data_IF_218864517169
#
_entry.id   IF_218864517169
#
_cell.length_a   1.000
_cell.length_b   1.000
_cell.length_c   1.000
_cell.angle_alpha   90.00
_cell.angle_beta   90.00
_cell.angle_gamma   90.00
#
_symmetry.space_group_name_H-M   'P 1'
#
loop_
_entity.id
_entity.type
_entity.pdbx_description
1 polymer ?
#
# COMPACT_ATOMS: atom_id res chain seq x y z
N UNK A 1 20.38 -34.15 -44.35
CA UNK A 1 19.22 -34.40 -42.85
C UNK A 1 19.65 -33.71 -41.73
N UNK A 2 19.66 -32.68 -41.94
CA UNK A 2 19.25 -31.54 -41.00
C UNK A 2 18.50 -32.12 -39.68
N UNK A 3 19.11 -32.37 -38.93
CA UNK A 3 17.98 -32.69 -37.25
C UNK A 3 17.56 -31.15 -36.99
N UNK A 4 16.60 -31.26 -37.28
CA UNK A 4 15.36 -29.57 -35.97
C UNK A 4 15.41 -30.38 -34.98
N UNK A 5 16.45 -29.78 -34.35
CA UNK A 5 15.96 -29.73 -32.98
C UNK A 5 14.80 -28.53 -32.25
N UNK A 6 13.92 -30.18 -32.06
CA UNK A 6 12.93 -29.40 -31.33
C UNK A 6 12.85 -28.88 -29.97
N UNK A 7 13.01 -27.55 -29.95
CA UNK A 7 13.19 -26.58 -28.91
C UNK A 7 11.66 -26.66 -28.31
N UNK A 8 11.98 -27.53 -27.03
CA UNK A 8 10.66 -27.54 -26.15
C UNK A 8 10.56 -26.18 -25.77
N UNK A 9 9.39 -25.47 -26.47
CA UNK A 9 8.55 -24.02 -26.02
C UNK A 9 7.90 -25.17 -24.87
N UNK A 10 8.20 -24.12 -23.64
CA UNK A 10 8.61 -23.68 -22.38
C UNK A 10 6.54 -22.75 -22.48
N UNK A 11 5.45 -23.23 -21.73
CA UNK A 11 4.43 -22.53 -21.81
C UNK A 11 4.41 -21.19 -21.46
N UNK A 12 4.45 -20.23 -21.84
CA UNK A 12 4.26 -18.92 -21.64
C UNK A 12 3.00 -18.90 -20.83
N UNK A 13 3.57 -18.16 -19.56
CA UNK A 13 2.44 -17.01 -18.26
C UNK A 13 1.31 -17.04 -18.84
N UNK A 14 1.42 -16.71 -19.90
CA UNK A 14 -0.34 -16.05 -20.42
C UNK A 14 -1.18 -16.85 -20.69
N UNK A 15 -0.78 -18.05 -21.31
CA UNK A 15 -0.88 -19.26 -21.61
C UNK A 15 -1.61 -20.34 -20.73
N UNK A 16 -1.07 -20.04 -19.55
CA UNK A 16 -1.04 -21.29 -18.26
C UNK A 16 -1.89 -20.45 -17.01
N UNK A 17 -2.53 -18.98 -17.42
CA UNK A 17 -3.09 -18.28 -16.95
C UNK A 17 -4.27 -18.23 -17.62
N UNK A 18 -4.30 -18.12 -18.99
CA UNK A 18 -5.62 -18.69 -19.56
C UNK A 18 -6.35 -20.24 -19.77
N UNK A 19 -5.94 -20.96 -19.13
CA UNK A 19 -5.93 -22.27 -18.95
C UNK A 19 -6.75 -22.51 -17.74
N UNK A 20 -5.56 -21.57 -16.29
CA UNK A 20 -6.19 -21.31 -15.06
C UNK A 20 -7.24 -20.80 -15.27
N UNK A 21 -8.29 -19.59 -15.99
CA UNK A 21 -8.95 -18.79 -15.62
C UNK A 21 -10.13 -20.07 -16.52
N UNK A 22 -9.86 -20.60 -17.58
CA UNK A 22 -10.86 -21.58 -18.23
C UNK A 22 -11.51 -22.78 -17.12
N UNK A 23 -10.09 -23.12 -16.35
CA UNK A 23 -10.84 -24.42 -15.53
C UNK A 23 -11.37 -23.91 -13.99
N UNK A 24 -11.42 -22.26 -13.91
CA UNK A 24 -12.23 -21.86 -12.71
C UNK A 24 -13.59 -21.45 -13.29
N UNK A 25 -14.08 -21.36 -14.03
CA UNK A 25 -15.20 -21.15 -15.04
C UNK A 25 -16.52 -21.52 -13.85
N UNK A 26 -17.21 -19.76 -13.99
CA UNK A 26 -18.52 -19.88 -13.01
C UNK A 26 -18.23 -20.14 -11.38
N UNK A 27 -17.13 -20.10 -11.06
CA UNK A 27 -16.55 -20.12 -9.64
C UNK A 27 -16.65 -18.54 -9.35
N UNK A 28 -16.86 -18.50 -7.80
CA UNK A 28 -16.15 -17.03 -6.96
C UNK A 28 -14.91 -16.89 -6.75
N UNK A 29 -14.08 -15.95 -6.91
CA UNK A 29 -12.84 -15.67 -6.37
C UNK A 29 -12.78 -14.54 -5.24
N UNK A 30 -11.87 -14.81 -4.33
CA UNK A 30 -11.48 -13.44 -3.51
C UNK A 30 -10.25 -13.04 -3.77
N UNK A 31 -9.91 -11.52 -4.85
CA UNK A 31 -8.88 -10.75 -4.44
C UNK A 31 -8.17 -10.67 -3.44
N UNK A 32 -7.14 -10.54 -3.27
CA UNK A 32 -6.46 -10.64 -1.63
C UNK A 32 -5.92 -9.75 -2.32
N UNK A 33 -5.73 -8.38 -1.42
CA UNK A 33 -4.74 -7.19 -1.41
C UNK A 33 -4.53 -7.13 -0.30
N UNK A 34 -2.72 -6.50 -0.18
CA UNK A 34 -2.34 -6.43 1.02
C UNK A 34 -3.11 -5.38 1.83
N UNK A 35 -2.83 -5.07 3.26
CA UNK A 35 -3.74 -4.43 4.12
C UNK A 35 -4.16 -3.24 3.79
N UNK A 36 -2.77 -2.36 3.43
CA UNK A 36 -2.75 -1.10 3.37
C UNK A 36 -2.33 -0.97 1.27
N UNK A 37 -3.76 -1.13 0.35
CA UNK A 37 -3.55 -1.31 -0.80
C UNK A 37 -2.35 0.09 -1.77
N UNK A 38 -2.00 -0.21 -2.05
CA UNK A 38 -1.29 0.66 -3.37
C UNK A 38 -1.91 0.97 -4.72
N UNK A 39 -1.12 1.48 -5.48
CA UNK A 39 -1.69 1.63 -6.74
C UNK A 39 -1.52 0.02 -7.69
N UNK A 40 0.00 -0.25 -7.49
CA UNK A 40 -0.30 -1.27 -7.86
C UNK A 40 -1.63 -2.64 -7.39
N UNK A 41 -1.11 -2.81 -6.44
CA UNK A 41 -2.08 -3.61 -6.02
C UNK A 41 -3.53 -3.33 -6.30
N UNK A 42 -3.89 -2.45 -6.34
CA UNK A 42 -4.83 -1.83 -6.69
C UNK A 42 -5.33 -2.23 -8.48
N UNK A 43 -4.49 -1.69 -8.71
CA UNK A 43 -4.57 -1.56 -10.86
C UNK A 43 -4.59 -3.10 -10.84
N UNK A 44 -3.48 -3.76 -10.54
CA UNK A 44 -3.46 -5.57 -10.61
C UNK A 44 -4.74 -5.58 -10.39
N UNK A 45 -5.34 -6.11 -9.15
CA UNK A 45 -6.55 -6.28 -8.98
C UNK A 45 -7.65 -6.34 -9.85
N UNK A 46 -7.76 -5.04 -10.27
CA UNK A 46 -9.13 -4.49 -11.58
C UNK A 46 -8.44 -5.38 -12.76
N UNK A 47 -7.21 -5.64 -12.68
CA UNK A 47 -7.11 -6.21 -13.90
C UNK A 47 -7.31 -7.77 -14.28
N UNK A 48 -6.92 -8.18 -13.36
CA UNK A 48 -7.29 -9.56 -12.39
C UNK A 48 -9.00 -10.14 -13.06
N UNK A 49 -9.64 -9.06 -12.25
CA UNK A 49 -10.88 -9.20 -11.91
C UNK A 49 -11.45 -8.89 -13.32
N UNK A 50 -11.26 -8.11 -14.23
CA UNK A 50 -11.80 -8.11 -15.68
C UNK A 50 -11.30 -9.42 -16.39
N UNK A 51 -10.29 -9.78 -16.57
CA UNK A 51 -10.24 -10.93 -17.16
C UNK A 51 -11.00 -12.13 -16.51
N UNK A 52 -10.96 -12.04 -15.16
CA UNK A 52 -11.69 -13.22 -14.71
C UNK A 52 -13.31 -13.27 -15.11
N UNK A 53 -13.86 -11.88 -15.62
CA UNK A 53 -14.83 -11.61 -16.02
C UNK A 53 -15.23 -12.31 -17.15
N UNK A 54 -14.26 -12.44 -17.79
CA UNK A 54 -14.29 -12.68 -19.59
C UNK A 54 -14.62 -14.69 -19.31
N UNK A 55 -14.40 -14.92 -18.13
CA UNK A 55 -14.40 -16.95 -17.60
C UNK A 55 -15.72 -16.84 -16.89
N UNK A 56 -16.68 -15.89 -16.46
CA UNK A 56 -17.48 -16.24 -16.10
C UNK A 56 -17.25 -16.06 -14.43
N UNK A 57 -16.07 -15.76 -14.06
CA UNK A 57 -15.83 -16.06 -12.39
C UNK A 57 -16.37 -14.64 -12.00
N UNK A 58 -16.90 -14.92 -11.09
CA UNK A 58 -17.35 -13.98 -9.83
C UNK A 58 -15.78 -13.13 -9.20
N UNK A 59 -15.53 -12.36 -9.00
CA UNK A 59 -14.54 -11.60 -8.47
C UNK A 59 -15.05 -10.52 -6.99
N UNK A 60 -14.23 -10.71 -6.21
CA UNK A 60 -14.39 -9.40 -5.27
C UNK A 60 -13.36 -9.32 -4.33
N UNK A 61 -12.73 -7.78 -4.67
CA UNK A 61 -10.98 -7.17 -4.11
C UNK A 61 -11.36 -6.96 -2.70
N UNK A 62 -10.55 -7.64 -2.19
CA UNK A 62 -10.60 -7.89 -0.71
C UNK A 62 -9.62 -6.55 0.07
N UNK A 63 -9.34 -6.49 1.33
CA UNK A 63 -8.19 -5.81 1.98
C UNK A 63 -9.05 -5.35 3.55
N UNK A 64 -7.46 -5.64 4.01
CA UNK A 64 -8.05 -5.69 6.06
C UNK A 64 -7.85 -4.00 6.74
N UNK A 65 -7.14 -3.59 6.12
CA UNK A 65 -6.75 -1.94 7.01
C UNK A 65 -7.28 -1.18 6.75
N UNK A 66 -6.56 0.17 5.91
CA UNK A 66 -7.24 1.33 5.27
C UNK A 66 -6.47 2.02 4.12
N UNK A 67 -7.52 2.46 3.19
CA UNK A 67 -6.91 3.48 1.92
C UNK A 67 -7.01 4.78 2.54
N UNK A 68 -6.14 5.06 2.91
CA UNK A 68 -5.83 6.60 4.02
C UNK A 68 -4.82 7.59 2.74
N UNK A 69 -3.93 6.85 1.61
CA UNK A 69 -3.50 7.82 1.03
C UNK A 69 -4.12 9.09 0.24
N UNK A 70 -3.93 9.83 0.40
CA UNK A 70 -5.30 11.06 -0.75
C UNK A 70 -4.93 10.11 -2.48
N UNK A 71 -4.02 9.60 -2.84
CA UNK A 71 -3.61 9.49 -4.73
C UNK A 71 -4.60 8.31 -4.19
N UNK A 72 -4.31 7.49 -3.80
CA UNK A 72 -4.87 6.01 -3.68
C UNK A 72 -6.73 6.44 -3.57
N UNK A 73 -7.08 6.85 -2.57
CA UNK A 73 -8.76 7.41 -2.26
C UNK A 73 -8.75 8.19 -3.70
N UNK A 74 -7.97 8.94 -4.32
CA UNK A 74 -8.48 9.70 -5.96
C UNK A 74 -8.61 8.84 -6.92
N UNK A 75 -7.92 7.85 -6.69
CA UNK A 75 -7.14 6.22 -7.76
C UNK A 75 -8.98 5.80 -7.83
N UNK A 76 -9.36 5.40 -6.79
CA UNK A 76 -10.62 4.81 -6.52
C UNK A 76 -11.49 5.36 -6.79
N UNK A 77 -11.66 6.53 -6.56
CA UNK A 77 -13.11 7.56 -6.68
C UNK A 77 -12.91 7.59 -8.19
N UNK A 78 -11.92 7.94 -9.19
CA UNK A 78 -11.60 8.53 -10.29
C UNK A 78 -12.04 7.63 -11.61
N UNK A 79 -11.84 6.33 -11.13
CA UNK A 79 -11.99 5.23 -11.74
C UNK A 79 -12.70 4.45 -11.28
N UNK A 80 -13.81 4.60 -10.27
CA UNK A 80 -14.60 3.90 -9.77
C UNK A 80 -14.72 2.57 -9.69
N UNK A 81 -13.56 2.13 -9.03
CA UNK A 81 -12.95 0.96 -8.30
C UNK A 81 -13.74 0.57 -6.93
N UNK A 82 -14.25 -0.49 -6.83
CA UNK A 82 -14.91 -0.77 -5.79
C UNK A 82 -13.85 -1.53 -4.84
N UNK A 83 -13.57 -1.32 -3.88
CA UNK A 83 -12.76 -2.40 -2.88
C UNK A 83 -13.81 -2.52 -1.66
N UNK A 84 -13.99 -3.86 -1.40
CA UNK A 84 -14.61 -4.21 -0.36
C UNK A 84 -13.22 -4.47 1.10
N UNK A 85 -13.85 -3.63 1.98
CA UNK A 85 -13.05 -4.18 3.31
C UNK A 85 -13.30 -5.57 3.84
N UNK A 86 -12.69 -5.87 4.36
CA UNK A 86 -12.88 -6.95 5.05
C UNK A 86 -13.66 -6.67 7.15
N UNK A 87 -14.60 -7.15 6.72
CA UNK A 87 -15.29 -6.83 8.20
C UNK A 87 -15.19 -8.87 8.87
N UNK A 88 -16.15 -8.67 10.33
CA UNK A 88 -15.70 -9.94 11.07
C UNK A 88 -17.18 -10.50 10.57
N UNK A 89 -17.86 -10.23 9.85
CA UNK A 89 -19.64 -10.43 9.27
C UNK A 89 -18.91 -10.55 7.40
N UNK A 90 -17.85 -10.31 6.78
CA UNK A 90 -17.26 -11.30 5.89
C UNK A 90 -17.51 -12.44 5.70
N UNK A 91 -18.45 -12.99 4.31
CA UNK A 91 -19.18 -14.72 4.24
C UNK A 91 -17.75 -14.49 3.34
N UNK A 92 -16.71 -15.65 3.92
CA UNK A 92 -15.41 -15.96 3.48
C UNK A 92 -15.86 -17.33 2.51
N UNK A 93 -16.83 -18.29 3.20
CA UNK A 93 -16.82 -18.89 2.79
C UNK A 93 -17.71 -19.60 1.27
N UNK A 94 -18.01 -18.33 1.31
CA UNK A 94 -19.10 -18.09 -0.03
C UNK A 94 -17.92 -17.61 -1.38
N UNK A 95 -16.39 -18.26 -1.07
CA UNK A 95 -15.23 -17.89 -2.22
C UNK A 95 -14.84 -19.27 -2.62
N UNK A 96 -14.42 -19.75 -3.40
CA UNK A 96 -14.29 -21.25 -3.89
C UNK A 96 -12.67 -21.00 -3.96
N UNK A 97 -12.18 -19.84 -4.28
CA UNK A 97 -10.65 -19.71 -4.50
C UNK A 97 -10.35 -18.30 -4.00
N UNK A 98 -8.70 -18.24 -3.49
CA UNK A 98 -8.58 -17.00 -2.86
C UNK A 98 -7.30 -16.43 -4.65
N UNK A 99 -7.38 -15.39 -5.27
CA UNK A 99 -6.06 -14.70 -5.59
C UNK A 99 -5.33 -13.90 -5.01
N UNK A 100 -3.56 -14.09 -4.96
CA UNK A 100 -3.14 -13.31 -4.74
C UNK A 100 -2.67 -12.57 -5.82
N UNK A 101 -2.79 -11.26 -5.77
CA UNK A 101 -1.75 -10.30 -6.24
C UNK A 101 -1.17 -9.04 -5.69
N UNK A 102 0.47 -8.76 -5.97
CA UNK A 102 0.71 -7.52 -5.71
C UNK A 102 1.83 -8.33 -4.16
N UNK A 103 1.08 -9.05 -4.36
CA UNK A 103 1.50 -9.99 -2.47
C UNK A 103 1.26 -11.75 -2.83
N UNK A 104 2.12 -12.28 -1.74
CA UNK A 104 2.37 -13.54 -1.84
C UNK A 104 1.65 -14.33 -0.66
N UNK A 105 0.72 -14.02 0.01
CA UNK A 105 -0.35 -14.38 1.39
C UNK A 105 0.27 -14.26 2.73
N UNK A 106 1.73 -13.62 2.28
CA UNK A 106 2.50 -12.84 3.94
C UNK A 106 2.32 -12.06 4.28
N UNK A 107 1.95 -11.03 3.75
CA UNK A 107 2.06 -9.47 3.51
C UNK A 107 0.29 -9.28 3.93
N UNK A 108 -0.39 -10.13 4.63
CA UNK A 108 -1.66 -9.63 4.52
C UNK A 108 -2.21 -10.72 5.35
N UNK A 109 -3.07 -10.04 6.74
CA UNK A 109 -4.08 -10.60 7.64
C UNK A 109 -4.87 -11.22 7.18
N UNK A 110 -5.20 -11.16 5.79
CA UNK A 110 -6.72 -11.95 5.47
C UNK A 110 -6.23 -13.43 5.13
N UNK A 111 -4.90 -13.80 4.34
CA UNK A 111 -4.78 -15.30 4.28
C UNK A 111 -4.99 -16.46 5.67
N UNK A 112 -4.72 -16.36 6.79
CA UNK A 112 -5.46 -17.30 7.70
C UNK A 112 -6.55 -17.21 7.82
N UNK A 113 -7.52 -15.75 7.80
CA UNK A 113 -8.73 -15.73 7.98
C UNK A 113 -9.58 -16.91 6.80
N UNK A 114 -8.82 -16.36 5.50
CA UNK A 114 -9.84 -17.01 4.51
C UNK A 114 -9.32 -18.34 4.43
N UNK A 115 -8.17 -18.97 4.98
CA UNK A 115 -7.84 -20.37 4.94
C UNK A 115 -8.71 -21.18 6.20
N UNK A 116 -8.83 -20.32 7.47
CA UNK A 116 -9.76 -20.69 8.29
C UNK A 116 -11.17 -21.14 7.70
N UNK A 117 -12.07 -20.62 6.60
CA UNK A 117 -13.20 -20.75 6.09
C UNK A 117 -13.23 -21.44 5.07
N UNK A 118 -12.13 -22.20 4.99
CA UNK A 118 -11.94 -23.03 3.92
C UNK A 118 -11.86 -22.93 2.42
N UNK A 119 -11.31 -21.84 2.14
CA UNK A 119 -11.08 -21.12 0.66
C UNK A 119 -9.71 -21.32 -0.02
N UNK A 120 -9.46 -22.15 -0.30
CA UNK A 120 -8.24 -22.59 -1.57
C UNK A 120 -7.31 -21.57 -2.14
N UNK A 121 -6.44 -21.34 -2.11
CA UNK A 121 -5.30 -20.54 -2.28
C UNK A 121 -5.02 -20.73 -4.13
N UNK A 122 -5.84 -20.32 -4.64
CA UNK A 122 -5.57 -20.92 -6.50
C UNK A 122 -4.43 -19.65 -6.96
N UNK A 123 -3.71 -18.78 -6.78
CA UNK A 123 -2.93 -18.11 -7.67
C UNK A 123 -2.35 -17.17 -7.23
N UNK A 124 -0.67 -16.62 -7.35
CA UNK A 124 0.24 -15.43 -7.06
C UNK A 124 0.90 -15.18 -8.09
N UNK A 125 0.09 -13.33 -8.47
CA UNK A 125 0.99 -12.74 -8.86
C UNK A 125 1.40 -11.58 -8.83
N UNK A 126 2.78 -11.78 -8.94
CA UNK A 126 3.56 -10.60 -7.63
C UNK A 126 4.72 -10.59 -8.60
N UNK A 127 5.39 -9.50 -8.35
CA UNK A 127 6.88 -8.94 -8.69
C UNK A 127 8.41 -8.95 -7.37
N UNK A 128 7.92 -8.84 -6.33
CA UNK A 128 8.66 -9.24 -5.49
C UNK A 128 9.27 -10.03 -5.23
N UNK A 129 10.73 -10.36 -4.48
CA UNK A 129 11.40 -11.47 -4.26
C UNK A 129 10.36 -12.38 -3.41
N UNK A 130 10.70 -13.89 -4.17
CA UNK A 130 9.86 -15.04 -3.53
C UNK A 130 10.40 -15.22 -2.27
N UNK A 131 8.82 -15.52 -1.80
CA UNK A 131 8.84 -15.50 -0.12
C UNK A 131 8.23 -17.21 0.14
N UNK A 132 7.83 -17.33 1.42
CA UNK A 132 7.38 -18.60 1.54
C UNK A 132 6.01 -18.24 1.66
N UNK A 133 5.34 -18.79 0.43
CA UNK A 133 4.06 -19.29 0.49
C UNK A 133 3.39 -20.03 0.40
N UNK A 134 1.61 -20.37 0.36
CA UNK A 134 1.20 -21.20 0.10
C UNK A 134 1.19 -21.83 -1.17
N UNK A 135 1.04 -23.14 -1.41
CA UNK A 135 1.20 -23.79 -2.68
C UNK A 135 -0.11 -23.23 -3.45
N UNK A 136 0.24 -23.24 -4.71
CA UNK A 136 -1.16 -22.52 -5.99
C UNK A 136 -0.94 -23.00 -6.62
N UNK A 137 -2.07 -22.98 -7.81
CA UNK A 137 -2.20 -24.01 -8.99
C UNK A 137 -1.80 -23.24 -10.21
N UNK A 138 -1.22 -21.96 -10.10
CA UNK A 138 -0.82 -20.63 -11.09
C UNK A 138 0.01 -19.55 -10.48
N UNK A 139 1.23 -19.71 -10.48
CA UNK A 139 1.93 -19.01 -10.34
C UNK A 139 3.07 -18.20 -11.08
N UNK A 140 2.89 -16.72 -11.47
CA UNK A 140 3.72 -15.99 -12.03
C UNK A 140 4.38 -14.87 -10.67
N UNK A 141 5.31 -15.49 -10.47
CA UNK A 141 6.36 -14.29 -9.58
C UNK A 141 7.81 -13.96 -10.52
N UNK A 142 7.91 -12.75 -11.03
CA UNK A 142 9.13 -12.04 -11.45
C UNK A 142 9.71 -10.84 -11.22
N UNK A 143 10.88 -10.77 -11.70
CA UNK A 143 11.83 -9.77 -11.44
C UNK A 143 11.39 -8.48 -12.10
N UNK A 144 10.08 -7.80 -12.24
CA UNK A 144 9.91 -6.23 -13.27
C UNK A 144 9.71 -5.60 -12.03
N UNK A 145 9.58 -3.79 -12.72
CA UNK A 145 9.23 -2.76 -12.03
C UNK A 145 7.93 -2.76 -10.86
N UNK A 146 6.76 -3.63 -11.69
CA UNK A 146 5.58 -3.52 -10.69
C UNK A 146 4.88 -4.66 -11.49
N UNK A 147 3.48 -5.15 -10.15
CA UNK A 147 2.99 -6.38 -11.05
C UNK A 147 1.83 -5.89 -12.18
N UNK A 148 1.96 -4.64 -11.93
CA UNK A 148 0.80 -4.19 -13.03
C UNK A 148 1.78 -3.89 -14.31
N UNK A 149 3.06 -4.12 -14.64
CA UNK A 149 3.81 -4.33 -15.51
C UNK A 149 3.44 -5.48 -16.03
N UNK A 150 3.61 -6.80 -15.41
CA UNK A 150 3.09 -8.17 -15.47
C UNK A 150 1.76 -8.33 -16.33
N UNK A 151 0.44 -7.83 -15.36
CA UNK A 151 -0.33 -7.73 -15.86
C UNK A 151 -1.05 -7.13 -17.19
N UNK A 152 -0.06 -5.51 -17.55
CA UNK A 152 0.19 -5.59 -19.03
C UNK A 152 0.65 -6.22 -19.88
N UNK A 153 1.62 -6.95 -19.71
CA UNK A 153 2.11 -7.81 -20.64
C UNK A 153 1.11 -9.25 -21.01
N UNK A 154 0.22 -9.83 -19.87
CA UNK A 154 -1.06 -10.70 -20.20
C UNK A 154 -1.98 -10.13 -21.70
N UNK A 155 -2.13 -8.57 -21.07
CA UNK A 155 -2.82 -7.85 -22.34
C UNK A 155 -2.30 -8.02 -23.35
N UNK A 156 -1.44 -7.84 -23.75
CA UNK A 156 -0.60 -7.22 -25.11
C UNK A 156 -0.34 -8.63 -25.35
N UNK A 157 -0.26 -9.78 -25.06
CA UNK A 157 -0.18 -11.19 -25.27
C UNK A 157 -1.90 -11.54 -25.68
N UNK A 158 -2.46 -10.96 -25.57
CA UNK A 158 -3.59 -10.99 -26.40
C UNK A 158 -5.01 -11.48 -25.26
N UNK A 159 -4.62 -11.70 -23.99
CA UNK A 159 -5.64 -12.05 -23.43
C UNK A 159 -6.65 -11.32 -23.11
N UNK A 160 -6.43 -9.98 -23.05
CA UNK A 160 -7.55 -9.04 -22.99
C UNK A 160 -7.19 -8.24 -24.12
N UNK A 161 -7.34 -7.91 -25.33
CA UNK A 161 -6.78 -6.62 -26.23
C UNK A 161 -7.76 -5.52 -25.77
N UNK A 162 -6.94 -4.61 -25.54
CA UNK A 162 -7.97 -2.97 -25.06
C UNK A 162 -8.02 -2.44 -26.76
N UNK A 163 -9.54 -1.98 -26.79
CA UNK A 163 -10.05 -1.12 -27.57
C UNK A 163 -9.88 0.28 -27.20
N UNK A 164 -9.65 0.97 -28.35
CA UNK A 164 -9.76 2.77 -28.39
C UNK A 164 -11.02 3.18 -28.09
N UNK A 165 -11.26 4.36 -27.36
CA UNK A 165 -12.76 4.97 -26.95
C UNK A 165 -13.82 3.68 -25.85
N UNK A 166 -13.14 2.69 -25.39
CA UNK A 166 -14.05 1.75 -24.66
C UNK A 166 -13.75 1.77 -23.20
N UNK A 167 -14.49 2.74 -22.61
CA UNK A 167 -14.53 3.65 -21.42
C UNK A 167 -13.99 2.19 -20.27
N UNK A 168 -14.45 0.91 -20.05
CA UNK A 168 -13.74 0.51 -19.50
C UNK A 168 -12.11 0.25 -19.24
N UNK A 169 -11.70 0.02 -20.57
CA UNK A 169 -10.65 -0.25 -21.13
C UNK A 169 -9.42 0.96 -20.62
N UNK A 170 -10.13 1.93 -20.97
CA UNK A 170 -9.02 3.27 -20.89
C UNK A 170 -9.13 3.47 -19.25
N UNK A 171 -10.03 2.57 -18.56
CA UNK A 171 -10.13 3.12 -16.91
C UNK A 171 -8.60 2.26 -16.22
N UNK A 172 -8.72 1.25 -16.81
CA UNK A 172 -7.74 -0.47 -16.87
C UNK A 172 -6.77 0.30 -17.03
N UNK A 173 -6.33 0.94 -18.34
CA UNK A 173 -5.18 0.80 -19.02
C UNK A 173 -4.61 2.35 -17.94
N UNK A 174 -4.96 3.00 -16.90
CA UNK A 174 -5.38 4.21 -16.49
C UNK A 174 -4.58 4.22 -15.15
N UNK A 175 -5.58 2.87 -14.76
CA UNK A 175 -4.73 2.08 -13.40
C UNK A 175 -3.67 1.76 -13.17
N UNK A 176 -3.52 0.73 -14.21
CA UNK A 176 -2.17 -0.01 -14.59
C UNK A 176 -0.91 0.71 -15.06
N UNK A 177 -1.35 2.32 -15.63
CA UNK A 177 -0.26 3.43 -15.89
C UNK A 177 0.33 3.89 -14.80
N UNK A 178 -0.67 4.16 -13.46
CA UNK A 178 -0.70 4.63 -12.26
C UNK A 178 0.09 3.62 -11.37
N UNK A 179 -0.24 2.29 -11.61
CA UNK A 179 0.57 1.29 -10.60
C UNK A 179 1.73 0.80 -11.15
N UNK A 180 2.19 0.94 -12.54
CA UNK A 180 3.45 1.10 -13.15
C UNK A 180 4.21 2.38 -12.48
N UNK A 181 3.52 3.13 -12.73
CA UNK A 181 4.60 4.99 -12.60
C UNK A 181 4.53 4.46 -11.32
N UNK A 182 3.84 4.30 -9.93
CA UNK A 182 4.19 4.10 -8.49
C UNK A 182 5.57 3.93 -8.16
N UNK A 183 5.30 2.10 -8.59
CA UNK A 183 6.05 1.40 -8.28
C UNK A 183 7.74 1.32 -8.92
N UNK A 184 7.97 1.93 -10.03
CA UNK A 184 9.08 2.32 -10.56
C UNK A 184 9.46 3.88 -10.09
N UNK A 185 8.89 4.21 -8.98
CA UNK A 185 9.34 5.72 -8.75
C UNK A 185 9.19 6.44 -9.83
N UNK A 186 8.00 6.63 -10.19
CA UNK A 186 8.16 7.93 -11.40
C UNK A 186 8.69 7.40 -12.63
N UNK A 187 8.89 5.87 -13.24
CA UNK A 187 9.41 5.19 -14.42
C UNK A 187 10.84 5.63 -13.95
N UNK A 188 11.89 5.86 -12.65
CA UNK A 188 13.52 6.47 -12.35
C UNK A 188 13.97 4.64 -12.62
N UNK A 189 12.84 4.32 -11.84
CA UNK A 189 13.74 2.88 -11.71
C UNK A 189 13.14 1.33 -12.55
N UNK A 190 12.56 2.16 -13.63
CA UNK A 190 11.76 1.05 -14.42
C UNK A 190 13.56 0.46 -15.37
N UNK A 191 12.51 -0.85 -15.40
CA UNK A 191 13.07 -1.61 -16.29
C UNK A 191 12.88 -1.52 -18.43
N UNK A 192 13.23 -2.69 -19.02
CA UNK A 192 12.68 -2.26 -20.75
C UNK A 192 11.13 -3.12 -20.70
N UNK A 193 10.79 -4.01 -19.72
CA UNK A 193 9.63 -4.81 -19.57
C UNK A 193 8.59 -3.53 -18.89
N UNK A 194 8.79 -2.42 -18.32
CA UNK A 194 7.92 -1.34 -17.62
C UNK A 194 7.91 -0.58 -18.58
N UNK A 195 8.94 -0.02 -19.56
CA UNK A 195 8.83 0.44 -20.52
C UNK A 195 7.74 0.22 -21.69
N UNK A 196 7.81 -0.74 -22.26
CA UNK A 196 7.41 -1.63 -23.32
C UNK A 196 6.23 -1.63 -22.78
N UNK A 197 5.54 -1.99 -21.72
CA UNK A 197 4.48 -1.96 -20.83
C UNK A 197 3.17 -0.83 -20.65
N UNK A 198 4.33 0.53 -20.10
CA UNK A 198 3.79 1.97 -20.41
C UNK A 198 3.38 2.45 -21.84
N UNK A 199 4.34 2.24 -22.32
CA UNK A 199 4.55 2.19 -24.21
C UNK A 199 3.21 1.67 -24.62
N UNK A 200 2.46 0.59 -24.21
CA UNK A 200 1.58 -0.14 -24.94
C UNK A 200 0.48 0.64 -24.69
N UNK A 201 0.59 0.74 -22.93
CA UNK A 201 -0.56 1.46 -22.36
C UNK A 201 -1.08 3.37 -22.64
N UNK A 202 0.03 3.75 -22.93
CA UNK A 202 -0.08 5.05 -23.57
C UNK A 202 -1.05 5.15 -24.63
N UNK A 203 -1.39 4.32 -25.35
CA UNK A 203 -2.30 4.07 -26.22
C UNK A 203 -3.96 4.36 -25.32
N UNK A 204 -4.03 3.86 -24.31
CA UNK A 204 -5.56 4.02 -24.43
C UNK A 204 -5.67 4.44 -23.10
N UNK A 205 -4.45 4.92 -22.45
CA UNK A 205 -4.80 5.25 -20.94
C UNK A 205 -5.73 6.61 -20.91
N UNK A 206 -6.45 7.41 -20.14
CA UNK A 206 -6.94 8.60 -20.16
C UNK A 206 -6.07 9.79 -19.32
N UNK A 207 -5.46 10.27 -19.72
CA UNK A 207 -4.51 11.29 -19.57
C UNK A 207 -5.26 12.45 -18.40
N UNK A 208 -6.62 12.93 -18.48
CA UNK A 208 -7.18 13.76 -18.11
C UNK A 208 -7.42 13.07 -15.99
N UNK A 209 -7.63 11.86 -16.56
CA UNK A 209 -8.05 10.72 -15.56
C UNK A 209 -7.56 11.07 -14.55
N UNK A 210 -5.93 10.54 -15.30
CA UNK A 210 -4.48 10.25 -14.76
C UNK A 210 -4.35 11.40 -13.79
N UNK A 211 -4.02 12.91 -14.62
CA UNK A 211 -3.70 14.03 -13.97
C UNK A 211 -4.84 13.84 -12.64
N UNK A 212 -6.43 13.78 -12.68
CA UNK A 212 -7.43 14.27 -12.07
C UNK A 212 -6.84 13.36 -10.30
N UNK A 213 -6.60 12.11 -10.61
CA UNK A 213 -5.51 11.39 -9.47
C UNK A 213 -4.39 12.04 -9.12
N UNK A 214 -3.87 12.14 -9.63
CA UNK A 214 -1.89 13.02 -9.60
C UNK A 214 -2.45 14.18 -8.58
N UNK A 215 -3.60 15.03 -8.55
CA UNK A 215 -4.07 16.26 -8.57
C UNK A 215 -4.31 16.02 -6.89
N UNK A 216 -3.89 15.60 -5.96
CA UNK A 216 -4.00 15.21 -4.73
C UNK A 216 -4.16 17.16 -4.00
N UNK A 217 -5.29 16.80 -3.49
CA UNK A 217 -5.82 18.58 -2.69
C UNK A 217 -5.64 18.18 -1.15
N UNK A 218 -4.77 19.18 -0.84
CA UNK A 218 -4.85 19.10 1.05
C UNK A 218 -5.89 19.91 1.51
N UNK A 219 -6.52 19.32 2.47
CA UNK A 219 -7.50 19.61 3.38
C UNK A 219 -7.19 20.88 3.78
N UNK A 220 -7.97 21.59 4.24
CA UNK A 220 -7.68 22.82 5.61
C UNK A 220 -7.10 22.29 6.38
N UNK A 221 -7.73 21.59 7.01
CA UNK A 221 -6.84 20.68 7.99
C UNK A 221 -5.72 20.36 7.81
N UNK A 222 -5.43 19.14 6.82
CA UNK A 222 -3.57 18.93 6.48
C UNK A 222 -2.71 20.28 6.71
N UNK A 223 -3.43 21.60 5.65
CA UNK A 223 -2.78 22.89 5.89
C UNK A 223 -2.71 23.19 6.92
N UNK A 224 -3.57 23.05 8.53
CA UNK A 224 -3.20 23.64 8.94
C UNK A 224 -2.27 22.94 10.49
N UNK A 225 -2.07 21.60 10.13
CA UNK A 225 -1.33 20.16 10.23
C UNK A 225 0.00 20.81 10.00
N UNK A 226 0.28 21.21 8.56
CA UNK A 226 1.54 21.61 8.16
C UNK A 226 2.12 23.38 8.98
N UNK A 227 1.33 23.69 9.05
CA UNK A 227 1.88 25.28 9.58
C UNK A 227 1.83 24.85 10.93
N UNK A 228 1.57 24.11 11.87
CA UNK A 228 1.62 23.85 13.24
C UNK A 228 3.33 22.69 12.91
N UNK A 229 3.23 22.14 12.14
CA UNK A 229 4.64 21.06 12.06
C UNK A 229 5.90 22.53 12.02
N UNK A 230 5.69 23.03 10.60
CA UNK A 230 6.60 24.62 10.57
C UNK A 230 7.01 25.02 11.59
N UNK A 231 5.83 25.59 12.88
CA UNK A 231 6.43 26.22 14.16
C UNK A 231 6.73 25.57 15.14
N UNK A 232 6.68 24.17 14.55
CA UNK A 232 6.92 23.23 16.20
C UNK A 232 8.37 22.25 15.90
N UNK A 233 8.63 22.11 14.76
CA UNK A 233 9.63 21.34 14.03
C UNK A 233 11.01 21.49 15.09
N UNK A 234 11.89 20.58 15.78
CA UNK A 234 13.12 20.51 15.71
C UNK A 234 13.76 19.68 14.66
N UNK A 235 14.59 20.43 14.28
CA UNK A 235 15.84 19.59 12.97
C UNK A 235 17.18 19.55 14.11
N UNK A 236 17.84 18.50 14.05
CA UNK A 236 18.87 17.48 14.09
C UNK A 236 19.42 17.11 12.91
N UNK A 237 20.49 17.70 12.41
CA UNK A 237 21.34 16.64 11.67
C UNK A 237 20.07 16.60 10.33
N UNK A 238 20.08 15.72 9.77
CA UNK A 238 18.97 15.71 8.58
C UNK A 238 17.54 15.17 8.75
N UNK A 239 17.49 14.92 10.30
CA UNK A 239 16.19 14.52 10.99
C UNK A 239 15.16 15.63 11.46
N UNK A 240 14.11 15.80 10.58
CA UNK A 240 13.24 16.79 11.36
C UNK A 240 11.93 15.93 11.99
N UNK A 241 11.90 16.57 13.32
CA UNK A 241 10.73 16.02 14.11
C UNK A 241 9.57 17.05 14.62
N UNK A 242 8.34 16.60 14.12
CA UNK A 242 7.29 17.69 14.46
C UNK A 242 6.24 16.97 15.21
N UNK A 243 5.68 17.70 16.50
CA UNK A 243 4.61 17.61 16.93
C UNK A 243 3.65 18.70 16.42
N UNK A 244 2.01 17.54 16.47
CA UNK A 244 1.25 18.57 15.60
C UNK A 244 -0.01 18.22 16.64
N UNK A 245 -0.12 18.21 17.85
CA UNK A 245 -1.12 18.36 18.93
C UNK A 245 -2.02 17.22 18.94
N UNK A 246 -3.39 17.39 19.10
CA UNK A 246 -4.48 16.75 19.47
C UNK A 246 -5.18 16.68 17.86
N UNK A 247 -5.16 15.52 17.15
CA UNK A 247 -6.33 14.92 16.67
C UNK A 247 -7.35 14.47 16.87
N UNK A 248 -8.47 14.54 16.12
CA UNK A 248 -9.72 13.32 15.95
C UNK A 248 -9.25 11.96 15.36
N UNK A 249 -9.88 10.79 15.64
CA UNK A 249 -9.82 9.99 15.14
C UNK A 249 -9.51 9.90 13.61
N UNK A 250 -10.96 10.64 12.88
CA UNK A 250 -10.74 10.25 11.03
C UNK A 250 -9.95 11.58 10.69
N UNK A 251 -9.29 12.20 11.63
CA UNK A 251 -8.24 13.25 10.59
C UNK A 251 -6.81 12.64 11.69
N UNK A 252 -6.75 11.14 11.74
CA UNK A 252 -5.18 10.44 11.96
C UNK A 252 -4.21 10.99 10.62
N UNK A 253 -4.82 10.77 9.09
CA UNK A 253 -4.09 10.92 8.29
C UNK A 253 -3.68 12.03 8.12
N UNK A 254 -3.52 13.00 8.62
CA UNK A 254 -3.34 14.54 8.65
C UNK A 254 -1.39 14.13 8.91
N UNK A 255 -1.20 13.28 9.99
CA UNK A 255 0.20 12.87 10.55
C UNK A 255 1.05 12.62 9.56
N UNK A 256 0.92 11.31 8.51
CA UNK A 256 1.34 11.07 7.47
C UNK A 256 1.72 11.98 6.33
N UNK A 257 0.45 12.93 6.14
CA UNK A 257 0.43 13.59 4.68
C UNK A 257 1.33 15.04 5.56
N UNK A 258 1.76 14.94 7.05
CA UNK A 258 2.62 16.85 7.39
C UNK A 258 4.15 15.84 7.20
N UNK A 259 4.17 14.74 7.54
CA UNK A 259 5.38 13.98 7.17
C UNK A 259 5.83 14.11 5.16
N UNK A 260 5.00 13.50 4.65
CA UNK A 260 5.61 14.08 3.40
C UNK A 260 5.54 14.98 2.57
N UNK A 261 4.97 16.06 3.21
CA UNK A 261 5.11 17.62 2.80
C UNK A 261 6.45 17.93 3.47
N UNK A 262 6.69 17.65 4.77
CA UNK A 262 8.04 18.14 5.12
C UNK A 262 9.54 17.40 5.31
N UNK A 263 9.20 15.97 4.24
CA UNK A 263 10.53 15.51 3.90
C UNK A 263 10.69 16.30 2.27
N UNK A 264 9.75 17.46 1.97
CA UNK A 264 10.53 17.97 0.67
C UNK A 264 11.45 18.99 1.03
N UNK A 265 11.08 19.68 2.85
CA UNK A 265 12.11 20.70 2.99
C UNK A 265 13.45 20.36 2.65
N UNK A 266 15.11 21.28 1.90
CA UNK A 266 15.97 20.87 1.89
C UNK A 266 16.75 20.22 3.02
N UNK A 267 18.00 19.43 2.64
CA UNK A 267 18.66 18.79 3.82
C UNK A 267 18.04 17.91 4.77
N UNK A 268 16.54 17.76 4.40
CA UNK A 268 15.65 17.17 5.65
C UNK A 268 16.06 15.30 4.61
N UNK A 269 16.32 14.42 5.22
CA UNK A 269 15.88 13.09 4.55
C UNK A 269 15.46 12.42 5.32
N UNK A 270 14.99 12.15 6.86
CA UNK A 270 14.35 11.81 7.58
C UNK A 270 13.06 12.82 8.51
N UNK A 271 11.71 12.35 8.26
CA UNK A 271 11.15 13.26 9.06
C UNK A 271 10.05 12.33 9.85
N UNK A 272 9.96 12.60 11.09
CA UNK A 272 8.87 11.98 12.06
C UNK A 272 8.03 13.07 12.40
N UNK A 273 6.82 12.57 12.10
CA UNK A 273 5.67 13.32 12.70
C UNK A 273 4.82 12.42 13.85
N UNK A 274 3.81 13.40 14.45
CA UNK A 274 3.19 12.73 15.87
C UNK A 274 2.29 13.58 15.94
N UNK A 275 1.04 12.66 16.42
CA UNK A 275 0.03 13.68 17.04
C UNK A 275 -0.69 12.92 18.56
N UNK A 276 -1.46 13.52 18.94
CA UNK A 276 -2.37 12.15 19.89
C UNK A 276 -3.55 12.39 19.66
N UNK A 277 -4.89 10.91 19.51
CA UNK A 277 -5.53 10.80 18.24
C UNK A 277 -6.67 10.28 19.62
N UNK A 278 -7.53 11.12 19.18
CA UNK A 278 -8.87 10.55 20.55
C UNK A 278 -9.28 9.32 19.76
N UNK A 279 -9.55 8.25 20.31
CA UNK A 279 -10.57 7.62 19.74
C UNK A 279 -11.93 7.39 20.08
N UNK A 280 -12.81 6.74 19.48
CA UNK A 280 -13.78 6.38 19.80
C UNK A 280 -14.69 6.49 21.27
N UNK A 281 -14.01 5.69 21.82
CA UNK A 281 -14.25 5.03 23.28
C UNK A 281 -13.52 5.87 24.25
N UNK A 282 -13.29 6.77 24.00
CA UNK A 282 -12.43 8.01 24.65
C UNK A 282 -10.83 7.73 25.25
N UNK A 283 -10.37 6.42 24.84
CA UNK A 283 -9.01 6.06 24.31
C UNK A 283 -8.27 7.45 23.79
N UNK A 284 -6.89 7.44 23.69
CA UNK A 284 -6.32 8.11 23.36
C UNK A 284 -5.24 7.58 23.32
N UNK A 285 -4.58 7.95 21.90
CA UNK A 285 -2.94 7.31 21.63
C UNK A 285 -2.44 7.98 20.70
N UNK A 286 -0.79 8.18 21.09
CA UNK A 286 0.09 9.00 20.03
C UNK A 286 0.09 8.19 18.68
N UNK A 287 -0.38 8.51 18.05
CA UNK A 287 -0.03 8.10 16.36
C UNK A 287 1.58 9.09 15.98
N UNK A 288 2.08 8.31 15.29
CA UNK A 288 3.11 8.94 14.08
C UNK A 288 3.07 8.04 13.18
N UNK A 289 4.18 9.20 12.21
CA UNK A 289 4.23 8.64 10.49
C UNK A 289 6.00 9.19 10.65
N UNK A 290 6.89 7.91 10.58
CA UNK A 290 8.07 8.05 9.45
C UNK A 290 8.25 7.89 8.29
N UNK A 291 9.08 8.91 7.51
CA UNK A 291 9.51 9.03 6.47
C UNK A 291 10.64 9.54 6.38
N UNK A 292 11.78 8.20 5.29
CA UNK A 292 13.24 8.58 5.19
C UNK A 292 13.48 8.31 3.29
N UNK A 293 13.82 9.39 2.96
CA UNK A 293 14.90 8.68 1.54
C UNK A 293 16.12 8.28 1.83
N UNK A 294 16.43 7.94 3.19
CA UNK A 294 18.05 7.31 3.50
C UNK A 294 17.91 5.81 3.14
N UNK A 295 18.94 5.34 1.99
CA UNK A 295 18.81 3.94 1.50
C UNK A 295 19.28 3.18 3.20
N UNK A 296 19.98 3.56 3.63
CA UNK A 296 20.31 3.09 4.84
C UNK A 296 19.80 3.57 6.27
N UNK A 297 18.84 3.64 6.60
CA UNK A 297 17.74 4.04 7.53
C UNK A 297 16.74 3.03 6.94
N UNK A 298 16.55 1.78 7.60
CA UNK A 298 15.45 1.03 7.57
C UNK A 298 14.01 1.33 9.06
N UNK A 299 12.89 2.35 8.44
CA UNK A 299 12.08 2.89 9.09
C UNK A 299 11.05 2.09 10.12
N UNK A 300 11.08 0.80 9.50
CA UNK A 300 10.69 -1.11 10.45
C UNK A 300 11.45 -1.28 11.61
N UNK A 301 13.18 -1.71 11.46
CA UNK A 301 13.81 -1.35 12.46
C UNK A 301 14.05 -0.19 13.76
N UNK A 302 14.42 1.12 12.70
CA UNK A 302 13.87 1.45 13.66
C UNK A 302 13.51 2.32 14.66
N UNK A 303 12.09 2.20 14.01
CA UNK A 303 10.57 2.35 14.85
C UNK A 303 10.92 0.98 16.15
N UNK A 304 10.51 -0.11 15.79
CA UNK A 304 10.61 -1.36 16.65
C UNK A 304 11.98 -0.97 17.23
N UNK A 305 13.49 -0.66 17.76
CA UNK A 305 14.54 -0.68 18.25
C UNK A 305 14.12 0.72 18.94
N UNK A 306 13.57 1.78 18.26
CA UNK A 306 13.59 3.12 19.34
C UNK A 306 12.32 2.74 20.47
N UNK A 307 10.90 2.38 19.81
CA UNK A 307 10.03 2.55 20.55
C UNK A 307 9.76 1.05 21.35
N UNK A 308 10.01 0.23 21.60
CA UNK A 308 10.14 -1.32 21.22
C UNK A 308 8.54 -2.06 21.26
N UNK A 309 8.11 -3.00 22.41
CA UNK A 309 7.14 -3.71 22.47
C UNK A 309 6.14 -3.27 23.45
N UNK A 310 4.63 -3.78 23.53
CA UNK A 310 3.50 -3.94 24.33
C UNK A 310 3.28 -4.88 25.21
N UNK A 311 2.61 -4.67 26.47
CA UNK A 311 2.85 -6.17 27.83
C UNK A 311 2.65 -7.61 26.78
N UNK A 312 1.89 -7.51 25.59
CA UNK A 312 1.78 -8.43 24.63
C UNK A 312 2.34 -9.11 23.98
N UNK A 313 3.97 -7.97 23.76
CA UNK A 313 5.04 -8.27 22.74
C UNK A 313 4.99 -7.53 21.34
N UNK A 314 3.46 -6.63 21.14
CA UNK A 314 3.38 -6.80 19.97
C UNK A 314 4.36 -5.19 19.81
N UNK A 315 5.31 -5.18 18.12
CA UNK A 315 5.48 -3.80 18.61
C UNK A 315 4.94 -2.36 18.17
N UNK A 316 5.37 -1.39 19.08
CA UNK A 316 4.58 -0.04 19.13
C UNK A 316 4.62 0.50 17.33
N UNK A 317 5.31 0.48 16.94
CA UNK A 317 6.06 0.65 15.68
C UNK A 317 6.52 -0.53 14.26
N UNK A 318 6.51 0.39 12.93
CA UNK A 318 7.27 -0.87 12.13
C UNK A 318 6.98 -0.04 10.80
N UNK A 319 7.14 -0.73 9.74
CA UNK A 319 7.31 -0.12 8.19
C UNK A 319 7.76 -0.94 7.33
N UNK A 320 7.80 -0.35 6.27
CA UNK A 320 8.64 -0.59 5.40
C UNK A 320 9.83 0.34 4.77
N UNK A 321 10.42 -0.09 3.58
CA UNK A 321 11.49 0.70 2.80
C UNK A 321 11.78 2.19 3.34
N UNK A 322 10.96 3.04 2.81
CA UNK A 322 10.88 4.63 3.03
C UNK A 322 9.81 5.08 3.89
N UNK A 323 8.81 4.70 4.44
CA UNK A 323 7.82 4.85 5.68
C UNK A 323 7.79 4.05 6.66
N UNK A 324 7.20 4.35 7.88
CA UNK A 324 6.67 3.81 8.75
C UNK A 324 6.20 4.55 9.75
N UNK A 325 5.07 3.65 10.36
CA UNK A 325 4.11 4.18 11.31
C UNK A 325 3.81 3.41 13.17
N UNK A 326 3.55 4.51 14.10
CA UNK A 326 3.65 3.78 15.43
C UNK A 326 2.26 4.27 15.58
N UNK A 327 1.80 3.64 16.56
CA UNK A 327 0.38 3.64 18.05
C UNK A 327 1.25 3.52 19.24
N UNK A 328 0.90 4.48 20.14
CA UNK A 328 1.29 4.15 21.55
C UNK A 328 0.17 4.46 22.09
N UNK A 329 -0.41 3.78 22.64
CA UNK A 329 -1.76 4.23 23.84
C UNK A 329 -1.17 4.63 24.90
N UNK A 330 -2.08 5.69 25.26
CA UNK A 330 -2.18 6.72 26.58
C UNK A 330 -2.15 6.14 27.91
N UNK A 331 -2.69 5.20 27.71
CA UNK A 331 -3.33 4.52 29.03
C UNK A 331 -3.96 5.35 29.95
N UNK A 332 -3.01 5.10 30.95
CA UNK A 332 -3.76 5.99 32.16
C UNK A 332 -3.96 7.73 31.66
N UNK A 333 -3.23 8.09 31.07
CA UNK A 333 -3.38 9.52 30.55
C UNK A 333 -4.26 10.01 30.00
N UNK A 334 -4.68 8.78 29.49
CA UNK A 334 -5.99 9.35 28.64
C UNK A 334 -7.36 9.97 29.10
N UNK A 335 -8.00 10.72 28.09
CA UNK A 335 -8.77 11.84 28.61
C UNK A 335 -8.81 13.43 28.94
N UNK A 336 -9.65 13.97 28.86
CA UNK A 336 -9.56 15.41 29.07
C UNK A 336 -10.39 15.89 30.23
N UNK A 337 -9.88 16.65 30.74
CA UNK A 337 -9.54 17.42 32.94
C UNK A 337 -10.06 18.85 32.19
N UNK A 338 -8.85 19.76 31.86
CA UNK A 338 -8.72 21.29 31.83
C UNK A 338 -7.66 21.01 30.87
N UNK A 339 -7.97 22.83 30.62
CA UNK A 339 -7.08 23.31 29.66
C UNK A 339 -5.71 22.82 29.94
N UNK A 340 -5.28 23.21 31.52
CA UNK A 340 -3.58 23.33 31.96
C UNK A 340 -3.03 21.32 31.91
N UNK A 341 -4.46 20.41 31.76
CA UNK A 341 -4.13 19.02 32.00
C UNK A 341 -3.83 18.42 30.54
N UNK A 342 -4.36 19.02 29.52
CA UNK A 342 -3.92 18.92 28.01
C UNK A 342 -2.43 19.60 27.42
N UNK A 343 -2.71 20.47 28.16
CA UNK A 343 -1.11 21.07 27.79
C UNK A 343 -0.31 19.98 28.41
N UNK A 344 -0.12 19.57 29.23
CA UNK A 344 0.74 19.43 30.34
C UNK A 344 1.22 17.79 29.97
N UNK A 345 0.33 17.46 29.57
CA UNK A 345 -0.03 16.03 29.04
C UNK A 345 0.74 16.19 27.47
N UNK A 346 0.56 16.91 26.57
CA UNK A 346 0.70 17.36 25.74
C UNK A 346 2.29 17.66 25.67
N UNK A 347 3.03 18.26 26.67
CA UNK A 347 4.44 18.85 26.81
C UNK A 347 5.20 17.13 27.30
N UNK A 348 4.52 16.70 27.62
CA UNK A 348 4.93 15.08 28.14
C UNK A 348 5.15 14.24 26.89
N UNK A 349 4.21 14.14 26.31
CA UNK A 349 4.13 13.47 24.96
C UNK A 349 5.54 13.78 24.13
N UNK A 350 5.55 15.49 23.73
CA UNK A 350 6.45 16.14 22.95
C UNK A 350 7.73 15.52 23.73
N UNK A 351 8.08 15.58 24.52
CA UNK A 351 9.50 15.72 25.43
C UNK A 351 9.48 14.10 25.15
N UNK A 352 8.84 12.86 25.69
CA UNK A 352 9.16 11.58 25.82
C UNK A 352 9.90 11.23 24.34
N UNK A 353 8.70 11.55 23.07
CA UNK A 353 8.96 11.18 21.52
C UNK A 353 10.43 11.69 21.36
N UNK A 354 10.18 13.09 21.81
CA UNK A 354 11.66 13.47 21.07
C UNK A 354 13.06 12.99 22.08
N UNK A 355 12.63 12.56 23.28
CA UNK A 355 13.91 12.24 23.97
C UNK A 355 14.48 10.61 23.35
N UNK A 356 13.26 9.82 22.63
CA UNK A 356 13.58 8.37 22.86
C UNK A 356 13.90 8.57 20.84
N UNK A 357 12.99 9.57 20.23
CA UNK A 357 14.11 8.96 18.49
C UNK A 357 15.05 10.01 18.34
N UNK A 358 15.76 11.14 19.25
CA UNK A 358 16.73 11.72 19.09
C UNK A 358 17.90 10.87 19.63
N UNK A 359 17.59 10.28 20.59
CA UNK A 359 18.61 9.78 21.41
C UNK A 359 18.71 8.28 20.55
N UNK A 360 17.69 7.60 19.86
CA UNK A 360 17.89 6.62 18.73
C UNK A 360 18.84 6.94 17.53
N UNK A 361 18.80 7.86 17.41
CA UNK A 361 19.94 8.94 16.36
C UNK A 361 20.96 8.70 16.23
N UNK A 362 21.43 9.52 17.69
CA UNK A 362 22.66 9.30 17.98
C UNK A 362 23.53 8.18 18.37
N UNK A 363 22.55 7.40 18.57
CA UNK A 363 23.62 5.58 18.49
C UNK A 363 23.56 5.18 17.41
N UNK A 364 23.07 5.91 16.03
CA UNK A 364 23.63 5.06 14.98
C UNK A 364 24.29 6.41 14.05
N UNK A 365 24.43 7.00 14.58
CA UNK A 365 25.59 8.31 13.89
C UNK A 365 27.17 8.03 14.16
N UNK A 366 27.00 7.23 15.59
CA UNK A 366 28.42 7.13 16.35
C UNK A 366 28.76 5.57 16.05
#
# INVERSE_FOLDING_TARGET
MEQETQESIEPKPVDELRKFLESHRDERHVIVLQDFPDPDAISSALAHALLSTKHCIRTELVYLGEVSHPENLALLRVLEIELTKWTPDFKAEEFDGAIFVDNQAVNTALWPKLEQAGVKPLAIVDHHSTQAAPQVEFSDIRSVGATATIYTQYIMEGLMPFESGHRPHARLATALMHGIRTDTGALVNAREEDFSAAAYLSRYFNSSLLNEILSVKRTPRVMEGIEKALSTRKQVNHLTLAGIGFLRRKDRDIVPQVADFLLTEEDVHTVVVYGVVMNDDGSESIVGSLRSSKLTLSPDQFLKEALGVDEGGNHYGGGRRNAGGFEIPLGFMSGSYDEDYDQLKWKLVEKKIQKVILGKMDSKEA
#
